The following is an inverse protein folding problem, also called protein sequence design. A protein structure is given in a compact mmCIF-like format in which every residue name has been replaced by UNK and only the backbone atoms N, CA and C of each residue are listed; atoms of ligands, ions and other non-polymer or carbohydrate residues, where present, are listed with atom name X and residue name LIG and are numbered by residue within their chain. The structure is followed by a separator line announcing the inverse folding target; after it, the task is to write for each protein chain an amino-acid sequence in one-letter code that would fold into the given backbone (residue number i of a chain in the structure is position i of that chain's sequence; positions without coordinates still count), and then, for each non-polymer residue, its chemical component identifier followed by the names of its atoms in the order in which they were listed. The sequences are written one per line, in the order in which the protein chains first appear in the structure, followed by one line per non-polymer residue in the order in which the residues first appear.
data_IF_311558288674
#
_entry.id   IF_311558288674
#
_cell.length_a   1.000
_cell.length_b   1.000
_cell.length_c   1.000
_cell.angle_alpha   90.00
_cell.angle_beta   90.00
_cell.angle_gamma   90.00
#
_symmetry.space_group_name_H-M   'P 1'
#
loop_
_entity.id
_entity.type
_entity.pdbx_description
1 polymer ?
#
# COMPACT_ATOMS: atom_id res chain seq x y z
N UNK A 1 -3.67 9.62 17.79
CA UNK A 1 -2.62 9.59 16.72
C UNK A 1 -1.41 10.67 16.54
N UNK A 2 0.23 9.82 17.25
CA UNK A 2 0.84 10.54 17.32
C UNK A 2 1.62 10.82 15.94
N UNK A 3 1.44 10.70 14.67
CA UNK A 3 1.74 11.19 13.25
C UNK A 3 1.29 11.54 12.36
N UNK A 4 -0.14 12.42 12.90
CA UNK A 4 -1.09 12.80 12.30
C UNK A 4 -0.71 14.45 11.80
N UNK A 5 0.49 14.79 10.68
CA UNK A 5 0.85 16.12 10.27
C UNK A 5 -0.77 16.50 9.56
N UNK A 6 -1.13 17.73 10.25
CA UNK A 6 -2.31 18.24 9.36
C UNK A 6 -1.89 19.60 9.81
N UNK A 7 -1.99 20.68 8.85
CA UNK A 7 -2.05 21.77 9.05
C UNK A 7 -3.33 22.55 9.18
N UNK A 8 -3.23 23.67 10.40
CA UNK A 8 -4.35 24.51 11.27
C UNK A 8 -4.08 26.04 9.86
N UNK A 9 -5.27 26.07 8.97
CA UNK A 9 -5.13 27.39 8.77
C UNK A 9 -6.14 28.24 9.28
N UNK A 10 -6.13 29.75 9.91
CA UNK A 10 -7.42 30.53 10.47
C UNK A 10 -7.63 31.40 9.66
N UNK A 11 -8.79 31.22 8.61
CA UNK A 11 -9.48 32.19 7.98
C UNK A 11 -10.60 32.93 8.68
N UNK A 12 -10.23 34.09 8.70
CA UNK A 12 -11.30 35.20 9.32
C UNK A 12 -12.13 35.45 8.15
N UNK A 13 -13.51 34.92 8.67
CA UNK A 13 -14.80 34.97 7.33
C UNK A 13 -15.99 35.71 8.52
N UNK A 14 -16.66 36.35 7.50
CA UNK A 14 -17.81 37.49 7.59
C UNK A 14 -18.81 36.57 8.27
N UNK A 15 -19.12 35.32 7.72
CA UNK A 15 -20.31 34.07 8.26
C UNK A 15 -19.53 32.69 8.54
N UNK A 16 -20.76 31.85 9.31
CA UNK A 16 -20.01 30.69 9.59
C UNK A 16 -20.02 29.42 8.44
N UNK A 17 -20.46 30.16 7.17
CA UNK A 17 -20.87 29.43 6.12
C UNK A 17 -19.13 29.34 5.35
N UNK A 18 -19.39 27.81 4.19
CA UNK A 18 -18.29 27.67 3.97
C UNK A 18 -18.30 28.22 3.00
N UNK A 19 -19.42 29.00 2.09
CA UNK A 19 -19.19 29.81 1.09
C UNK A 19 -18.45 31.11 1.33
N UNK A 20 -18.31 31.58 2.41
CA UNK A 20 -17.81 32.62 3.29
C UNK A 20 -16.36 32.60 3.20
N UNK A 21 -15.83 31.11 2.73
CA UNK A 21 -14.52 30.79 2.66
C UNK A 21 -13.83 30.77 0.95
N UNK A 22 -15.01 30.63 0.68
CA UNK A 22 -14.71 30.55 -1.07
C UNK A 22 -14.28 31.42 -1.54
N UNK A 23 -15.12 33.19 -1.03
CA UNK A 23 -15.26 34.38 -1.26
C UNK A 23 -13.47 34.51 -0.99
N UNK A 24 -12.89 33.92 -0.05
CA UNK A 24 -11.57 34.84 0.60
C UNK A 24 -10.73 34.01 -0.37
N UNK A 25 -10.93 32.33 -0.62
CA UNK A 25 -10.21 31.85 -1.32
C UNK A 25 -10.31 30.96 -2.23
N UNK A 26 -10.26 30.72 -3.43
CA UNK A 26 -11.31 29.68 -4.13
C UNK A 26 -10.38 28.18 -4.07
N UNK A 27 -8.97 28.24 -3.73
CA UNK A 27 -8.78 27.20 -3.46
C UNK A 27 -9.21 25.95 -2.35
N UNK A 28 -10.02 26.86 -1.75
CA UNK A 28 -11.43 25.57 -0.67
C UNK A 28 -12.54 25.53 -1.69
N UNK A 29 -12.90 26.06 -3.15
CA UNK A 29 -13.74 25.53 -3.72
C UNK A 29 -14.61 24.18 -3.81
N UNK A 30 -13.64 23.11 -4.38
CA UNK A 30 -13.66 21.70 -3.94
C UNK A 30 -13.37 21.01 -2.97
N UNK A 31 -13.39 21.76 -1.63
CA UNK A 31 -12.51 21.11 -0.82
C UNK A 31 -14.49 20.71 0.22
N UNK A 32 -14.32 19.56 1.05
CA UNK A 32 -15.26 18.90 1.87
C UNK A 32 -15.40 19.67 3.09
N UNK A 33 -16.16 20.64 4.12
CA UNK A 33 -16.01 21.12 5.13
C UNK A 33 -16.96 20.17 6.16
N UNK A 34 -15.96 19.83 7.11
CA UNK A 34 -16.81 18.81 8.14
C UNK A 34 -16.37 20.02 9.75
N UNK A 35 -17.95 20.01 10.19
CA UNK A 35 -18.15 21.04 11.12
C UNK A 35 -17.34 20.07 12.44
N UNK A 36 -16.45 20.68 13.54
CA UNK A 36 -16.06 20.40 14.51
C UNK A 36 -16.80 19.27 15.51
N UNK A 37 -17.94 19.63 15.45
CA UNK A 37 -18.61 18.58 16.77
C UNK A 37 -18.96 17.40 15.92
N UNK A 38 -18.91 17.47 14.43
CA UNK A 38 -18.79 16.09 14.09
C UNK A 38 -17.62 15.15 13.89
N UNK A 39 -16.59 15.23 15.27
CA UNK A 39 -15.60 14.54 15.91
C UNK A 39 -15.18 13.08 14.84
N UNK A 40 -16.57 12.07 14.99
CA UNK A 40 -16.16 10.93 14.89
C UNK A 40 -16.55 10.89 13.58
N UNK A 41 -16.68 11.83 12.44
CA UNK A 41 -16.44 12.13 10.99
C UNK A 41 -15.55 12.40 10.31
N UNK A 42 -14.81 13.29 11.33
CA UNK A 42 -13.72 13.80 11.19
C UNK A 42 -12.52 12.58 11.17
N UNK A 43 -12.25 11.62 12.51
CA UNK A 43 -11.78 10.75 12.65
C UNK A 43 -12.10 9.73 11.21
N UNK A 44 -12.92 9.79 10.76
CA UNK A 44 -13.28 8.44 9.92
C UNK A 44 -12.73 9.43 8.53
N UNK A 45 -12.85 10.43 8.12
CA UNK A 45 -12.16 11.26 6.79
C UNK A 45 -10.31 11.41 7.27
N UNK A 46 -10.05 11.51 8.63
CA UNK A 46 -8.55 11.11 8.27
C UNK A 46 -8.01 9.97 8.38
N UNK A 47 -8.65 8.87 8.75
CA UNK A 47 -8.28 7.31 8.76
C UNK A 47 -8.48 7.00 7.89
N UNK A 48 -9.52 7.47 6.26
CA UNK A 48 -9.15 7.44 5.11
C UNK A 48 -8.34 7.39 4.45
N UNK A 49 -7.60 8.55 4.64
CA UNK A 49 -6.38 9.35 3.98
C UNK A 49 -5.37 8.85 4.24
N UNK A 50 -5.12 8.24 5.54
CA UNK A 50 -3.96 7.60 6.09
C UNK A 50 -3.71 5.86 5.71
N UNK A 51 -5.10 5.79 4.81
CA UNK A 51 -4.59 3.82 4.26
C UNK A 51 -4.00 4.45 3.08
N UNK A 52 -2.94 3.39 2.81
CA UNK A 52 -2.54 3.27 1.72
C UNK A 52 -3.00 1.63 1.37
N UNK A 53 -2.98 1.29 0.00
CA UNK A 53 -3.42 0.58 -0.65
C UNK A 53 -2.34 -0.49 -1.37
N UNK A 54 -2.55 -1.52 -1.88
CA UNK A 54 -1.23 -2.44 -2.42
C UNK A 54 -0.61 -1.66 -3.46
N UNK A 55 -1.10 -0.78 -4.40
CA UNK A 55 -0.58 -0.41 -5.64
C UNK A 55 0.32 0.89 -5.03
N UNK A 56 -0.22 1.56 -3.97
CA UNK A 56 0.93 2.37 -3.12
C UNK A 56 2.13 2.01 -2.37
N UNK A 57 2.25 0.77 -2.06
CA UNK A 57 3.25 0.16 -1.58
C UNK A 57 4.11 -0.13 -2.98
N UNK A 58 3.27 -1.42 -3.81
CA UNK A 58 4.31 -1.63 -5.27
C UNK A 58 4.76 -0.62 -5.58
N UNK A 59 3.92 1.07 -5.95
CA UNK A 59 4.87 1.99 -6.59
C UNK A 59 6.29 2.46 -5.91
N UNK A 60 6.01 2.16 -4.40
CA UNK A 60 7.33 2.82 -3.39
C UNK A 60 8.34 1.64 -3.67
N UNK A 61 8.13 0.20 -3.84
CA UNK A 61 9.04 -0.67 -4.16
C UNK A 61 9.46 -0.22 -5.61
N UNK A 62 8.88 0.02 -6.62
CA UNK A 62 9.34 0.70 -7.46
C UNK A 62 10.08 1.39 -7.82
N UNK A 63 9.99 2.50 -6.89
CA UNK A 63 10.74 3.51 -6.84
C UNK A 63 12.13 3.38 -6.17
N UNK A 64 12.25 1.89 -5.67
CA UNK A 64 13.96 1.56 -4.73
C UNK A 64 14.43 1.05 -5.93
N UNK A 65 13.49 0.16 -6.35
CA UNK A 65 14.29 -0.88 -7.40
C UNK A 65 13.25 -1.12 -8.47
N UNK A 66 13.82 -1.11 -10.07
CA UNK A 66 12.85 -1.66 -11.49
C UNK A 66 12.83 -3.60 -10.98
N UNK A 67 11.41 -3.61 -11.58
CA UNK A 67 10.96 -4.91 -11.01
C UNK A 67 9.96 -5.07 -12.44
N UNK A 68 9.99 -6.24 -12.83
CA UNK A 68 8.80 -7.17 -13.77
C UNK A 68 7.80 -7.04 -13.29
N UNK A 69 6.65 -7.41 -13.48
CA UNK A 69 5.52 -7.51 -13.05
C UNK A 69 5.30 -8.75 -11.96
N UNK A 70 6.00 -9.70 -12.70
CA UNK A 70 6.38 -10.98 -11.84
C UNK A 70 6.76 -11.07 -10.59
N UNK A 71 8.11 -10.54 -10.58
CA UNK A 71 8.76 -9.87 -9.53
C UNK A 71 8.47 -8.94 -8.47
N UNK A 72 7.66 -7.85 -8.82
CA UNK A 72 7.10 -7.11 -7.93
C UNK A 72 5.83 -7.76 -7.20
N UNK A 73 5.05 -8.60 -7.77
CA UNK A 73 3.97 -9.71 -7.21
C UNK A 73 4.31 -10.07 -6.09
N UNK A 74 5.71 -10.76 -6.05
CA UNK A 74 6.36 -12.12 -4.94
C UNK A 74 6.74 -10.94 -3.95
N UNK A 75 8.11 -9.91 -4.52
CA UNK A 75 8.17 -8.68 -3.31
C UNK A 75 7.54 -8.15 -2.42
N UNK A 76 6.42 -7.76 -3.36
CA UNK A 76 4.99 -7.52 -2.65
C UNK A 76 4.29 -8.49 -1.20
N UNK A 77 4.14 -9.50 -1.69
CA UNK A 77 3.80 -10.11 -0.86
C UNK A 77 4.45 -10.67 -0.05
N UNK A 78 6.26 -11.15 -0.04
CA UNK A 78 7.02 -11.10 0.79
C UNK A 78 6.98 -9.66 2.02
N UNK A 79 6.69 -8.60 1.43
CA UNK A 79 6.20 -7.68 2.39
C UNK A 79 5.26 -7.51 3.02
N UNK A 80 4.15 -7.91 2.59
CA UNK A 80 2.30 -8.08 3.39
C UNK A 80 3.10 -8.87 4.57
N UNK A 81 3.65 -10.09 4.08
CA UNK A 81 4.15 -11.28 4.88
C UNK A 81 4.45 -10.60 6.20
N UNK A 82 5.62 -10.01 6.00
CA UNK A 82 6.47 -9.92 7.14
C UNK A 82 5.83 -8.58 8.27
N UNK A 83 5.37 -7.69 7.39
CA UNK A 83 4.54 -6.39 7.70
C UNK A 83 3.36 -7.44 8.87
N UNK A 84 2.42 -8.08 8.43
CA UNK A 84 1.46 -8.74 9.43
C UNK A 84 2.20 -9.66 10.31
N UNK A 85 2.91 -10.41 10.24
CA UNK A 85 3.71 -10.98 11.22
C UNK A 85 4.25 -10.19 12.42
N UNK A 86 4.89 -8.65 11.86
CA UNK A 86 5.55 -8.20 12.58
C UNK A 86 4.52 -7.39 13.61
N UNK A 87 3.57 -6.91 13.24
CA UNK A 87 2.75 -5.94 13.32
C UNK A 87 1.01 -6.16 13.88
N UNK A 88 0.83 -7.48 13.59
CA UNK A 88 -0.51 -8.30 13.64
C UNK A 88 -1.69 -7.44 13.03
N UNK A 89 -1.21 -6.54 11.93
CA UNK A 89 -2.63 -5.79 11.32
C UNK A 89 -2.08 -5.35 9.61
N UNK A 90 -2.93 -6.08 8.87
CA UNK A 90 -2.84 -5.34 7.47
C UNK A 90 -2.28 -4.74 6.79
N UNK A 91 -1.25 -4.85 6.00
CA UNK A 91 -0.34 -3.74 5.48
C UNK A 91 -1.49 -2.57 4.53
N UNK A 92 -2.47 -3.45 3.57
CA UNK A 92 -3.53 -3.08 2.99
C UNK A 92 -4.64 -3.26 3.01
N UNK A 93 -5.91 -3.12 2.29
CA UNK A 93 -7.44 -3.97 2.00
C UNK A 93 -7.72 -4.86 1.30
N UNK A 94 -6.97 -4.60 0.15
CA UNK A 94 -6.85 -5.62 -0.98
C UNK A 94 -6.41 -7.41 -0.08
N UNK A 95 -6.99 -8.54 -0.81
CA UNK A 95 -6.35 -9.80 -0.53
C UNK A 95 -5.66 -9.99 -1.93
N UNK A 96 -4.60 -10.81 -1.99
CA UNK A 96 -4.19 -11.68 -2.65
C UNK A 96 -4.85 -12.60 -3.52
N UNK A 97 -4.79 -13.07 -4.84
CA UNK A 97 -5.35 -13.96 -5.46
C UNK A 97 -4.18 -14.77 -5.38
N UNK A 98 -4.63 -16.20 -5.62
CA UNK A 98 -4.13 -17.59 -5.84
C UNK A 98 -3.80 -17.79 -7.31
N UNK A 99 -2.71 -17.39 -8.16
CA UNK A 99 -2.79 -17.61 -9.58
C UNK A 99 -1.76 -18.82 -9.45
N UNK A 100 -1.60 -19.42 -10.47
CA UNK A 100 -0.64 -20.18 -11.00
C UNK A 100 1.08 -20.12 -10.59
N UNK A 101 1.33 -18.75 -10.60
CA UNK A 101 2.61 -18.19 -10.36
C UNK A 101 2.65 -17.67 -8.90
N UNK A 102 1.99 -17.96 -8.30
CA UNK A 102 2.08 -17.45 -7.12
C UNK A 102 1.06 -16.61 -6.70
N UNK A 103 1.06 -15.76 -5.36
CA UNK A 103 0.15 -14.84 -5.02
C UNK A 103 0.15 -13.22 -5.65
N UNK A 104 -0.66 -12.64 -6.09
CA UNK A 104 -1.33 -11.86 -7.06
C UNK A 104 -2.08 -10.96 -6.47
N UNK A 105 -2.18 -9.42 -6.36
CA UNK A 105 -2.87 -8.69 -5.98
C UNK A 105 -3.30 -8.00 -7.24
N UNK A 106 -4.66 -8.12 -7.65
CA UNK A 106 -5.13 -7.53 -9.25
C UNK A 106 -4.79 -6.73 -9.55
N UNK A 107 -4.98 -5.67 -8.61
CA UNK A 107 -4.99 -4.05 -9.16
C UNK A 107 -3.66 -3.62 -9.76
N UNK A 108 -2.57 -4.36 -8.77
CA UNK A 108 -1.37 -3.98 -8.95
C UNK A 108 -0.37 -4.96 -10.29
N UNK A 109 -1.32 -5.93 -10.91
CA UNK A 109 -1.03 -6.73 -11.92
C UNK A 109 -2.03 -5.65 -13.11
N UNK A 110 -2.69 -5.40 -12.74
CA UNK A 110 -3.19 -4.63 -14.04
C UNK A 110 -2.45 -3.44 -14.42
N UNK A 111 -2.49 -2.68 -13.37
CA UNK A 111 -1.48 -1.09 -13.74
C UNK A 111 -0.22 -1.79 -14.12
N UNK A 112 0.72 -2.67 -13.78
CA UNK A 112 1.72 -3.13 -14.44
C UNK A 112 1.45 -4.06 -16.17
N UNK A 113 0.41 -4.38 -16.16
CA UNK A 113 0.17 -5.02 -17.37
C UNK A 113 0.50 -4.95 -18.52
N UNK A 114 0.92 -3.31 -18.83
CA UNK A 114 1.05 -2.83 -19.94
C UNK A 114 2.78 -2.72 -20.56
N UNK A 115 3.03 -3.47 -19.12
CA UNK A 115 4.85 -3.23 -19.35
C UNK A 115 4.84 -4.65 -19.51
N UNK A 116 4.43 -5.92 -19.69
CA UNK A 116 4.41 -7.34 -20.00
C UNK A 116 5.77 -7.85 -19.35
N UNK A 117 7.04 -8.17 -19.59
CA UNK A 117 7.86 -8.56 -19.44
C UNK A 117 9.56 -7.91 -18.82
N UNK A 118 8.95 -6.59 -19.36
CA UNK A 118 9.76 -5.81 -18.96
C UNK A 118 9.80 -5.39 -17.31
N UNK A 119 11.35 -4.58 -17.37
CA UNK A 119 11.49 -4.03 -15.94
C UNK A 119 10.24 -2.83 -15.79
N UNK A 120 9.83 -2.92 -14.86
CA UNK A 120 9.18 -1.13 -14.59
C UNK A 120 9.88 -0.07 -14.10
N UNK A 121 10.16 0.90 -15.15
CA UNK A 121 10.70 2.31 -14.28
C UNK A 121 9.81 3.33 -13.92
N UNK A 122 9.94 3.81 -12.69
CA UNK A 122 9.55 5.24 -11.81
C UNK A 122 10.17 6.32 -12.54
N UNK A 123 9.80 7.17 -12.90
CA UNK A 123 10.32 8.52 -13.35
C UNK A 123 10.45 8.89 -11.99
N UNK A 124 11.97 9.79 -11.71
CA UNK A 124 12.34 10.39 -10.42
C UNK A 124 11.39 11.30 -9.89
N UNK A 125 10.99 11.96 -10.74
CA UNK A 125 9.53 13.21 -10.71
C UNK A 125 8.29 12.86 -9.88
N UNK A 126 7.95 11.46 -10.00
CA UNK A 126 6.84 10.79 -9.39
C UNK A 126 7.03 9.84 -8.13
N UNK A 127 8.98 10.07 -7.52
CA UNK A 127 9.07 9.83 -6.48
C UNK A 127 8.45 10.23 -5.39
N UNK A 128 8.62 11.82 -5.43
CA UNK A 128 8.11 12.34 -4.68
C UNK A 128 7.15 12.06 -4.10
N UNK A 129 5.81 12.43 -5.31
CA UNK A 129 4.95 12.25 -5.02
C UNK A 129 4.34 10.80 -4.26
N UNK A 130 4.57 9.80 -4.85
CA UNK A 130 4.64 8.34 -4.00
C UNK A 130 5.28 8.09 -2.59
N UNK A 131 6.13 8.56 -2.10
CA UNK A 131 6.88 8.73 -0.55
C UNK A 131 5.91 10.01 0.02
N UNK A 132 5.64 10.86 -0.48
CA UNK A 132 4.60 11.87 0.45
C UNK A 132 2.85 11.34 0.47
N UNK A 133 3.02 10.63 -0.13
CA UNK A 133 1.19 9.73 -0.12
C UNK A 133 1.33 9.04 1.00
N UNK A 134 2.64 8.10 0.55
CA UNK A 134 2.89 6.77 1.68
C UNK A 134 3.56 7.48 3.66
N UNK A 135 4.34 8.41 3.62
CA UNK A 135 4.60 8.96 4.66
C UNK A 135 3.16 9.20 5.43
N UNK A 136 1.92 9.75 5.04
CA UNK A 136 0.72 9.59 5.58
C UNK A 136 0.46 8.36 6.48
N UNK A 137 0.56 7.03 6.41
CA UNK A 137 0.80 5.97 7.54
C UNK A 137 1.78 6.12 8.33
N UNK A 138 0.70 5.70 9.40
CA UNK A 138 1.38 5.63 10.68
C UNK A 138 2.72 5.11 10.98
N UNK A 139 2.81 4.04 10.17
CA UNK A 139 4.08 2.96 9.87
C UNK A 139 4.99 2.88 8.83
N UNK A 140 4.88 4.40 8.52
CA UNK A 140 6.05 4.68 7.23
C UNK A 140 7.21 4.33 7.17
N UNK A 141 8.21 4.44 8.10
CA UNK A 141 8.97 4.04 8.88
C UNK A 141 9.53 2.63 8.70
N UNK A 142 8.45 1.60 9.63
CA UNK A 142 8.71 0.28 9.60
C UNK A 142 8.25 -0.15 8.22
N UNK A 143 7.36 0.16 7.32
CA UNK A 143 7.32 -0.49 5.94
C UNK A 143 8.57 0.34 5.07
N UNK A 144 9.34 0.89 5.17
CA UNK A 144 10.50 1.24 4.42
C UNK A 144 11.00 0.65 4.72
N UNK A 145 11.56 0.07 6.24
CA UNK A 145 12.62 -0.82 6.78
C UNK A 145 12.09 -2.08 6.15
N UNK A 146 10.99 -2.69 6.19
CA UNK A 146 10.58 -3.93 5.67
C UNK A 146 10.72 -3.78 4.06
N UNK A 147 10.49 -2.77 3.84
CA UNK A 147 10.77 -2.95 2.00
C UNK A 147 12.62 -2.95 1.66
N UNK A 148 13.54 -2.52 2.17
CA UNK A 148 14.91 -2.57 2.22
C UNK A 148 15.32 -3.76 2.76
N UNK A 149 14.88 -4.30 3.72
CA UNK A 149 14.66 -5.77 3.99
C UNK A 149 14.55 -6.69 3.20
N UNK A 150 13.55 -6.51 2.78
CA UNK A 150 12.70 -7.68 1.52
C UNK A 150 13.97 -7.31 -0.05
N UNK A 151 14.40 -6.52 -0.68
CA UNK A 151 14.50 -6.20 -1.52
C UNK A 151 16.40 -6.19 -1.43
N UNK A 152 16.40 -6.49 -0.18
CA UNK A 152 17.70 -6.86 -0.07
C UNK A 152 18.05 -8.64 0.02
N UNK A 153 17.40 -9.32 0.26
CA UNK A 153 16.77 -10.58 0.98
C UNK A 153 17.13 -10.99 -0.48
N UNK A 154 16.32 -10.54 -1.48
CA UNK A 154 15.91 -10.98 -2.40
C UNK A 154 16.62 -10.92 -4.16
N UNK A 155 17.63 -9.77 -3.44
CA UNK A 155 18.66 -8.74 -4.81
C UNK A 155 19.25 -9.95 -5.86
N UNK A 156 19.09 -11.17 -5.35
CA UNK A 156 19.78 -12.09 -5.84
C UNK A 156 18.78 -13.16 -6.86
N UNK A 157 17.72 -13.14 -6.37
CA UNK A 157 17.28 -14.22 -6.49
C UNK A 157 16.69 -13.64 -8.02
N UNK A 158 16.36 -15.11 -9.08
CA UNK A 158 15.88 -15.02 -10.36
C UNK A 158 14.27 -14.70 -10.00
N UNK A 159 13.56 -15.07 -11.17
CA UNK A 159 11.99 -14.58 -11.62
C UNK A 159 11.40 -15.60 -10.90
N UNK A 160 11.86 -16.93 -11.36
CA UNK A 160 11.63 -18.20 -10.67
C UNK A 160 11.86 -18.89 -9.94
N UNK A 161 13.34 -18.20 -8.75
CA UNK A 161 13.60 -18.55 -7.32
C UNK A 161 12.49 -18.03 -6.63
N UNK A 162 11.75 -16.42 -6.97
CA UNK A 162 11.09 -16.21 -6.27
C UNK A 162 9.28 -16.68 -6.35
N UNK A 163 9.18 -17.20 -7.26
CA UNK A 163 7.97 -18.01 -7.77
C UNK A 163 8.17 -19.01 -6.61
N UNK A 164 8.81 -20.00 -7.07
CA UNK A 164 9.75 -21.36 -5.77
C UNK A 164 9.12 -20.70 -4.55
N UNK A 165 9.97 -19.78 -4.05
CA UNK A 165 10.28 -19.22 -2.71
C UNK A 165 8.23 -18.90 -2.23
N UNK A 166 7.67 -18.77 -3.01
CA UNK A 166 6.16 -17.99 -2.45
C UNK A 166 5.52 -19.31 -2.48
N UNK A 167 5.84 -20.18 -3.46
CA UNK A 167 5.09 -22.02 -3.09
C UNK A 167 5.70 -22.56 -2.48
N UNK A 168 6.32 -22.22 -1.00
CA UNK A 168 6.81 -23.27 -0.21
C UNK A 168 6.22 -23.89 0.43
N UNK A 169 5.59 -24.96 0.94
CA UNK A 169 4.76 -26.74 1.61
C UNK A 169 4.85 -25.56 2.75
N UNK A 170 3.49 -25.41 3.35
CA UNK A 170 2.76 -24.97 4.54
C UNK A 170 2.88 -23.20 4.42
N UNK A 171 2.88 -23.05 3.02
CA UNK A 171 2.84 -21.15 3.24
C UNK A 171 1.40 -21.29 2.52
N UNK A 172 1.08 -19.69 2.45
CA UNK A 172 -0.21 -19.24 2.31
C UNK A 172 -0.79 -19.55 0.81
N UNK A 173 0.74 -19.33 -0.04
CA UNK A 173 -0.23 -19.91 -1.02
C UNK A 173 -0.72 -21.57 -1.53
N UNK A 174 0.42 -22.06 -0.83
CA UNK A 174 -0.25 -23.37 -0.88
C UNK A 174 -1.18 -24.21 0.01
N UNK A 175 -1.07 -23.48 0.78
CA UNK A 175 -2.29 -23.80 1.63
C UNK A 175 -3.97 -23.50 1.15
N UNK A 176 -3.63 -22.59 0.69
CA UNK A 176 -4.78 -21.71 -0.22
C UNK A 176 -5.49 -22.89 -1.23
N UNK A 177 -4.57 -23.23 -2.38
CA UNK A 177 -4.37 -24.50 -3.01
C UNK A 177 -4.73 -25.60 -2.46
N UNK A 178 -4.65 -26.21 -1.61
CA UNK A 178 -4.64 -26.96 -1.32
C UNK A 178 -6.47 -26.93 -0.18
N UNK A 179 -6.61 -26.35 -0.05
CA UNK A 179 -8.49 -25.53 0.31
C UNK A 179 -9.09 -25.41 -1.00
N UNK A 180 -8.57 -25.78 -2.32
CA UNK A 180 -8.93 -24.76 -3.46
C UNK A 180 -9.44 -23.37 -3.36
N UNK A 181 -9.14 -22.29 -2.62
CA UNK A 181 -9.01 -21.21 -2.33
C UNK A 181 -8.92 -20.36 -3.64
N UNK A 182 -9.59 -18.93 -4.22
CA UNK A 182 -9.24 -18.35 -5.07
C UNK A 182 -8.32 -17.10 -4.52
N UNK A 183 -8.42 -16.73 -3.41
CA UNK A 183 -8.20 -16.05 -2.23
C UNK A 183 -6.84 -16.35 -1.25
N UNK A 184 -5.90 -16.13 -0.58
CA UNK A 184 -5.31 -15.60 0.29
C UNK A 184 -5.68 -14.87 1.19
N UNK A 185 -6.50 -15.28 2.29
CA UNK A 185 -6.97 -14.25 3.02
C UNK A 185 -5.24 -13.88 3.68
N UNK A 186 -5.63 -12.82 4.64
CA UNK A 186 -4.90 -12.15 5.39
C UNK A 186 -4.42 -13.17 6.87
N UNK A 187 -5.46 -13.58 7.60
CA UNK A 187 -5.32 -14.60 8.18
C UNK A 187 -4.61 -15.61 8.18
N UNK A 188 -5.07 -16.37 6.79
CA UNK A 188 -3.87 -17.57 6.71
C UNK A 188 -2.42 -16.94 6.19
N UNK A 189 -2.01 -15.92 5.87
CA UNK A 189 -0.78 -15.14 5.90
C UNK A 189 0.24 -15.33 7.03
N UNK A 190 -0.76 -14.66 8.07
CA UNK A 190 -0.62 -14.26 9.46
C UNK A 190 -0.16 -15.50 10.33
N UNK A 191 -0.73 -16.95 10.20
CA UNK A 191 -0.40 -18.62 10.35
C UNK A 191 0.50 -19.38 10.10
N UNK A 192 1.05 -18.98 8.56
CA UNK A 192 0.99 -19.82 7.37
C UNK A 192 2.82 -19.95 8.18
N UNK A 193 3.56 -20.63 7.19
CA UNK A 193 5.13 -20.84 7.51
C UNK A 193 5.88 -20.08 6.37
N UNK A 194 6.07 -18.90 5.98
CA UNK A 194 6.08 -18.15 4.94
C UNK A 194 7.21 -17.15 5.41
#
# INVERSE_FOLDING_TARGET
FPHLDFNIDVVYTNSTSSESIYEIDSYFEDTEFIKYIEYEKFIDYVSKDIKINALDVAKAILCKKSLSNLELQKILYFIAVRFIKKYDIKLFDEEFECWDLGPVVPSVYHFCKKYGREKIIIDNKFKVIVFSKLSKFNRYYDLLEIIDDVLEEFKNFTPKELVDKSHKDGGAWDLSKKLNSDTISWNLIKVSDD
#
